data_IF_196274636880
#
_entry.id   IF_196274636880
#
_cell.length_a   1.000
_cell.length_b   1.000
_cell.length_c   1.000
_cell.angle_alpha   90.00
_cell.angle_beta   90.00
_cell.angle_gamma   90.00
#
_symmetry.space_group_name_H-M   'P 1'
#
loop_
_entity.id
_entity.type
_entity.pdbx_description
1 polymer ?
#
# COMPACT_ATOMS: atom_id res chain seq x y z
N UNK A 1 22.13 6.20 -28.80
CA UNK A 1 22.60 5.66 -27.81
C UNK A 1 21.24 6.07 -26.44
N UNK A 2 20.39 4.72 -26.55
CA UNK A 2 18.99 5.31 -25.45
C UNK A 2 19.72 5.53 -24.24
N UNK A 3 18.97 6.69 -23.08
CA UNK A 3 19.87 7.33 -22.15
C UNK A 3 18.39 6.71 -21.13
N UNK A 4 18.83 6.15 -20.14
CA UNK A 4 17.84 5.83 -18.61
C UNK A 4 17.91 6.66 -17.91
N UNK A 5 17.19 6.89 -17.05
CA UNK A 5 16.66 7.46 -16.25
C UNK A 5 16.51 7.33 -14.88
N UNK A 6 16.72 8.11 -13.59
CA UNK A 6 16.48 7.01 -12.56
C UNK A 6 15.22 7.71 -11.83
N UNK A 7 14.31 7.15 -11.38
CA UNK A 7 13.28 8.02 -11.02
C UNK A 7 12.71 7.55 -9.83
N UNK A 8 13.32 8.14 -8.62
CA UNK A 8 12.58 7.66 -7.39
C UNK A 8 11.05 8.33 -6.87
N UNK A 9 10.58 7.16 -6.03
CA UNK A 9 9.30 7.17 -5.63
C UNK A 9 8.76 7.03 -4.30
N UNK A 10 7.83 7.42 -3.41
CA UNK A 10 7.91 7.61 -2.27
C UNK A 10 6.64 7.00 -1.79
N UNK A 11 5.87 5.91 -1.84
CA UNK A 11 4.78 5.30 -0.90
C UNK A 11 4.78 5.88 0.96
N UNK A 12 4.92 6.64 0.73
CA UNK A 12 4.53 7.37 2.45
C UNK A 12 2.97 7.01 3.22
N UNK A 13 2.95 6.29 4.37
CA UNK A 13 2.18 5.21 5.12
C UNK A 13 1.65 5.80 6.04
N UNK A 14 0.36 6.20 6.54
CA UNK A 14 0.34 6.45 7.88
C UNK A 14 -1.06 6.00 8.30
N UNK A 15 -1.43 6.65 9.38
CA UNK A 15 -3.04 6.27 9.72
C UNK A 15 -3.33 7.17 10.85
N UNK A 16 -4.63 7.11 10.28
CA UNK A 16 -5.35 8.98 10.55
C UNK A 16 -7.07 8.21 10.77
N UNK A 17 -7.49 8.77 11.49
CA UNK A 17 -9.15 8.40 11.54
C UNK A 17 -9.08 7.08 11.07
N UNK A 18 -8.79 5.97 12.10
CA UNK A 18 -8.54 4.77 11.61
C UNK A 18 -8.80 4.15 10.03
N UNK A 19 -8.22 4.59 9.66
CA UNK A 19 -7.90 4.34 8.04
C UNK A 19 -6.34 4.90 7.80
N UNK A 20 -5.74 3.72 6.85
CA UNK A 20 -4.89 3.63 6.43
C UNK A 20 -4.96 4.55 5.46
N UNK A 21 -3.98 5.63 5.37
CA UNK A 21 -3.85 6.70 4.66
C UNK A 21 -1.99 6.47 3.72
N UNK A 22 -2.22 7.08 2.09
CA UNK A 22 -0.96 7.48 1.41
C UNK A 22 -1.13 8.90 1.16
N UNK A 23 0.21 9.40 1.66
CA UNK A 23 0.54 10.74 1.21
C UNK A 23 0.53 10.69 -0.15
N UNK A 24 -0.49 11.77 -0.83
CA UNK A 24 -0.82 11.79 -2.51
C UNK A 24 -0.16 13.23 -2.55
N UNK A 25 0.30 13.18 -4.19
CA UNK A 25 0.44 14.61 -4.57
C UNK A 25 0.05 14.86 -5.79
N UNK A 26 -0.59 16.19 -6.32
CA UNK A 26 -1.50 16.28 -7.13
C UNK A 26 -0.95 16.94 -8.42
N UNK A 27 -0.97 16.57 -9.72
CA UNK A 27 -0.57 17.26 -10.99
C UNK A 27 -1.19 17.57 -11.84
N UNK A 28 -0.87 17.95 -13.26
CA UNK A 28 -1.62 18.03 -14.24
C UNK A 28 -2.00 16.27 -14.66
N UNK A 29 -3.58 16.33 -15.37
CA UNK A 29 -3.91 14.79 -15.26
C UNK A 29 -2.70 13.88 -16.48
N UNK A 30 -2.19 12.43 -16.37
CA UNK A 30 -1.83 12.01 -17.36
C UNK A 30 -2.57 11.89 -18.53
N UNK A 31 -2.20 11.03 -19.46
CA UNK A 31 -2.93 10.68 -20.75
C UNK A 31 -4.26 9.83 -20.45
N UNK A 32 -4.62 8.92 -19.37
CA UNK A 32 -5.79 8.67 -19.15
C UNK A 32 -6.35 9.06 -17.63
N UNK A 33 -6.12 10.72 -17.32
CA UNK A 33 -6.73 11.78 -16.51
C UNK A 33 -6.44 11.17 -15.17
N UNK A 34 -5.26 10.69 -14.77
CA UNK A 34 -5.25 10.24 -13.51
C UNK A 34 -4.41 11.80 -12.72
N UNK A 35 -4.40 11.80 -11.77
CA UNK A 35 -4.11 13.46 -11.21
C UNK A 35 -3.31 13.05 -9.86
N UNK A 36 -3.75 11.94 -9.28
CA UNK A 36 -3.07 11.27 -8.28
C UNK A 36 -1.70 10.59 -8.69
N UNK A 37 -0.79 11.35 -7.24
CA UNK A 37 0.52 10.61 -7.77
C UNK A 37 1.03 10.32 -6.32
N UNK A 38 2.18 9.09 -6.33
CA UNK A 38 2.86 9.51 -4.88
C UNK A 38 3.73 10.44 -5.41
N UNK A 39 4.63 10.97 -4.34
CA UNK A 39 5.87 11.97 -3.96
C UNK A 39 6.97 11.27 -5.36
N UNK A 40 7.55 11.62 -5.69
CA UNK A 40 8.21 11.53 -6.94
C UNK A 40 9.13 12.38 -7.49
N UNK A 41 10.15 12.05 -8.16
CA UNK A 41 11.17 12.58 -8.89
C UNK A 41 12.66 11.92 -9.29
N UNK A 42 13.52 12.66 -10.38
CA UNK A 42 14.72 12.49 -11.10
C UNK A 42 15.79 12.24 -9.90
N UNK A 43 16.35 11.09 -10.10
CA UNK A 43 17.80 11.16 -9.31
C UNK A 43 18.72 12.12 -10.14
N UNK A 44 19.28 13.20 -9.64
CA UNK A 44 20.54 14.05 -10.02
C UNK A 44 21.30 13.65 -9.04
N UNK A 45 22.35 13.06 -9.94
CA UNK A 45 24.13 12.47 -9.29
C UNK A 45 24.65 13.79 -8.68
N UNK A 46 24.35 14.87 -9.32
CA UNK A 46 25.06 16.30 -9.09
C UNK A 46 24.63 16.77 -7.68
N UNK A 47 23.39 16.26 -7.41
CA UNK A 47 23.02 17.24 -5.96
C UNK A 47 22.60 16.34 -5.03
N UNK A 48 22.12 15.14 -5.59
CA UNK A 48 21.85 14.11 -4.77
C UNK A 48 23.16 12.93 -4.51
N UNK A 49 23.86 13.00 -3.13
CA UNK A 49 24.71 12.22 -3.00
C UNK A 49 24.30 10.70 -2.56
N UNK A 50 23.11 10.59 -2.65
CA UNK A 50 22.39 8.84 -2.40
C UNK A 50 21.16 8.95 -3.07
N UNK A 51 20.49 7.65 -3.58
CA UNK A 51 19.33 7.59 -4.40
C UNK A 51 17.90 8.03 -3.05
N UNK A 52 18.46 7.29 -1.74
CA UNK A 52 17.83 8.24 0.08
C UNK A 52 17.96 9.40 -0.12
N UNK A 53 19.04 10.15 0.05
CA UNK A 53 19.02 11.66 -0.45
C UNK A 53 18.52 12.61 -1.32
N UNK A 54 17.99 11.68 -1.96
CA UNK A 54 17.52 12.44 -3.70
C UNK A 54 15.60 12.25 -3.22
N UNK A 55 15.37 10.72 -3.11
CA UNK A 55 14.09 10.47 -2.20
C UNK A 55 14.02 11.44 -1.14
N UNK A 56 14.60 11.57 -0.22
CA UNK A 56 13.91 12.49 0.88
C UNK A 56 14.08 14.08 0.74
N UNK A 57 14.78 14.78 -0.49
CA UNK A 57 14.68 15.86 -1.10
C UNK A 57 13.58 16.29 -1.92
N UNK A 58 12.94 14.81 -2.60
CA UNK A 58 11.82 15.12 -3.39
C UNK A 58 10.65 15.31 -2.48
N UNK A 59 10.42 14.32 -1.62
CA UNK A 59 9.59 14.38 -0.74
C UNK A 59 9.39 15.95 0.10
N UNK A 60 10.36 16.09 0.68
CA UNK A 60 10.22 17.85 1.59
C UNK A 60 10.18 18.74 0.51
N UNK A 61 10.49 18.50 -0.71
CA UNK A 61 10.01 19.66 -1.77
C UNK A 61 8.52 19.66 -2.71
N UNK A 62 7.87 18.28 -2.30
CA UNK A 62 6.49 18.57 -3.14
C UNK A 62 5.49 18.04 -1.35
N UNK A 63 6.35 17.97 -0.69
CA UNK A 63 5.30 17.37 0.36
C UNK A 63 5.77 18.36 2.10
N UNK A 64 6.64 18.67 1.94
CA UNK A 64 7.20 19.96 3.11
C UNK A 64 7.17 18.51 4.01
N UNK A 65 7.54 17.47 3.96
CA UNK A 65 7.50 16.12 5.11
C UNK A 65 9.17 15.62 5.32
N UNK A 66 9.40 15.66 6.28
CA UNK A 66 10.90 14.88 6.74
C UNK A 66 10.44 13.40 7.23
N UNK A 67 11.13 12.72 6.26
CA UNK A 67 10.90 11.09 6.52
C UNK A 67 11.68 10.74 7.61
N UNK A 68 11.03 10.26 8.46
CA UNK A 68 11.49 9.23 9.32
C UNK A 68 12.50 7.85 9.06
N UNK A 69 11.46 7.17 9.38
CA UNK A 69 11.33 6.10 8.72
C UNK A 69 11.13 5.39 7.26
N UNK A 70 12.65 5.22 6.19
CA UNK A 70 11.98 4.61 4.81
C UNK A 70 13.07 3.81 4.67
N UNK A 71 12.05 2.73 3.87
CA UNK A 71 13.62 1.69 3.32
C UNK A 71 13.11 1.68 1.91
N UNK A 72 14.11 1.02 0.79
CA UNK A 72 13.98 0.61 -0.38
C UNK A 72 12.93 -0.39 -0.90
N UNK A 73 11.70 -0.61 -1.44
CA UNK A 73 10.84 -1.44 -1.50
C UNK A 73 11.19 -2.15 -2.62
N UNK A 74 11.14 -1.91 -4.04
CA UNK A 74 11.65 -2.97 -5.38
C UNK A 74 12.33 -1.69 -6.26
N UNK A 75 12.78 -2.19 -7.28
CA UNK A 75 13.12 -1.33 -8.52
C UNK A 75 12.57 -1.75 -9.39
N UNK A 76 11.39 -1.11 -10.19
CA UNK A 76 11.01 -1.76 -11.57
C UNK A 76 11.51 -1.01 -12.36
N UNK A 77 11.45 -2.07 -13.93
CA UNK A 77 12.69 -1.51 -15.07
C UNK A 77 11.72 -2.09 -15.90
N UNK A 78 10.18 -1.94 -16.16
CA UNK A 78 9.84 -2.25 -17.45
C UNK A 78 9.20 -1.24 -18.59
N UNK A 79 9.29 -1.12 -19.85
CA UNK A 79 9.00 -0.35 -21.02
C UNK A 79 7.69 -0.22 -20.75
N UNK A 80 6.97 1.45 -21.07
CA UNK A 80 5.90 1.56 -21.19
C UNK A 80 5.07 2.23 -19.38
N UNK A 81 6.11 2.49 -18.69
CA UNK A 81 5.78 2.70 -17.64
C UNK A 81 5.61 4.31 -17.10
N UNK A 82 6.01 5.10 -18.11
CA UNK A 82 6.08 7.10 -18.09
C UNK A 82 5.39 7.25 -19.34
N UNK A 83 4.73 5.75 -20.46
CA UNK A 83 4.73 6.03 -21.62
C UNK A 83 3.40 6.78 -22.01
N UNK A 84 3.72 7.91 -22.37
CA UNK A 84 2.38 8.79 -23.24
C UNK A 84 2.40 8.73 -24.69
N UNK A 85 0.82 8.64 -25.13
CA UNK A 85 0.75 8.44 -26.53
C UNK A 85 2.28 9.17 -27.51
N UNK A 86 3.08 8.27 -27.75
CA UNK A 86 4.07 8.41 -29.16
C UNK A 86 5.59 8.48 -28.24
N UNK A 87 5.27 7.82 -27.23
CA UNK A 87 6.86 8.23 -26.18
C UNK A 87 8.07 7.50 -26.92
N UNK A 88 9.00 8.73 -26.71
CA UNK A 88 10.51 8.81 -27.81
C UNK A 88 11.11 9.20 -26.06
N UNK A 89 10.84 9.20 -25.29
CA UNK A 89 11.39 9.45 -23.82
C UNK A 89 12.86 8.90 -23.27
N UNK A 90 13.64 9.25 -23.17
CA UNK A 90 14.39 7.80 -21.85
C UNK A 90 13.49 7.05 -21.10
N UNK A 91 14.21 5.83 -21.43
CA UNK A 91 13.37 4.90 -20.29
C UNK A 91 14.06 4.95 -18.88
N UNK A 92 12.54 5.13 -18.32
CA UNK A 92 13.05 5.24 -16.87
C UNK A 92 12.83 4.15 -16.03
N UNK A 93 14.16 3.70 -14.96
CA UNK A 93 13.84 2.69 -13.62
C UNK A 93 13.50 3.26 -12.64
N UNK A 94 12.24 3.13 -12.29
CA UNK A 94 11.81 3.53 -11.26
C UNK A 94 12.56 2.67 -9.78
N UNK A 95 12.55 3.28 -8.91
CA UNK A 95 13.02 2.99 -7.37
C UNK A 95 11.93 3.24 -6.60
N UNK A 96 10.77 2.24 -6.08
CA UNK A 96 10.10 2.34 -4.83
C UNK A 96 10.42 2.68 -3.97
N UNK A 97 10.28 3.54 -2.47
CA UNK A 97 10.63 3.31 -1.50
C UNK A 97 9.20 2.79 -0.60
N UNK A 98 9.16 2.57 0.72
CA UNK A 98 8.11 2.87 1.73
C UNK A 98 8.72 3.62 2.88
N UNK A 99 7.73 4.49 3.69
CA UNK A 99 8.24 5.31 4.43
C UNK A 99 6.79 5.26 5.17
N UNK A 100 7.23 5.33 7.01
CA UNK A 100 6.38 5.39 7.80
C UNK A 100 6.20 6.85 8.37
N UNK A 101 4.97 6.89 8.15
CA UNK A 101 4.85 8.51 9.73
C UNK A 101 3.58 8.48 10.32
N UNK A 102 3.52 9.47 11.13
CA UNK A 102 2.76 10.04 11.61
C UNK A 102 1.51 11.05 11.03
N UNK A 103 0.57 11.00 11.21
CA UNK A 103 -0.59 12.21 10.48
C UNK A 103 -0.46 12.84 11.90
N UNK A 104 0.23 14.32 12.07
CA UNK A 104 0.28 14.89 13.28
C UNK A 104 -1.10 16.25 13.46
N UNK A 105 -1.32 16.46 14.34
CA UNK A 105 -2.34 17.91 14.30
C UNK A 105 -1.68 19.09 14.01
N UNK A 106 -0.53 19.24 13.86
CA UNK A 106 0.33 20.44 13.56
C UNK A 106 1.69 19.59 13.31
N UNK A 107 1.51 18.82 11.61
CA UNK A 107 2.58 18.86 10.94
C UNK A 107 2.27 19.87 9.73
N UNK A 108 2.63 21.43 10.17
CA UNK A 108 3.05 22.58 9.12
C UNK A 108 3.57 21.98 7.93
N UNK A 109 3.78 20.77 7.44
CA UNK A 109 4.52 20.30 6.34
C UNK A 109 3.71 19.90 5.34
N UNK A 110 2.52 19.53 5.49
CA UNK A 110 1.91 19.18 3.97
C UNK A 110 1.08 19.93 3.09
N UNK A 111 2.07 21.28 2.69
CA UNK A 111 1.52 22.30 2.06
C UNK A 111 0.86 21.88 1.09
N UNK A 112 1.23 20.88 -0.28
CA UNK A 112 1.27 20.61 -1.23
C UNK A 112 0.83 18.99 -1.53
N UNK A 113 0.72 18.42 -0.24
CA UNK A 113 0.04 16.87 -0.31
C UNK A 113 -1.05 16.63 0.50
N UNK A 114 -2.06 15.43 -0.07
CA UNK A 114 -3.24 14.91 0.80
C UNK A 114 -2.90 13.70 1.28
N UNK A 115 -3.57 13.76 2.84
CA UNK A 115 -3.64 12.38 2.56
C UNK A 115 -4.78 12.03 2.29
N UNK A 116 -4.82 10.21 1.50
CA UNK A 116 -5.91 10.10 1.00
C UNK A 116 -5.86 8.27 1.17
N UNK A 117 -7.04 7.93 1.74
CA UNK A 117 -7.43 6.74 2.00
C UNK A 117 -6.92 5.34 1.28
N UNK A 118 -6.13 4.43 1.48
CA UNK A 118 -5.52 3.73 0.08
C UNK A 118 -6.66 2.89 -0.39
N UNK A 119 -7.21 2.62 0.19
CA UNK A 119 -8.84 1.55 0.11
C UNK A 119 -9.85 2.24 -1.27
N UNK A 120 -9.65 4.01 -1.04
CA UNK A 120 -9.98 4.42 -2.40
C UNK A 120 -9.19 4.08 -3.73
N UNK A 121 -7.90 3.35 -3.53
CA UNK A 121 -7.01 2.64 -4.68
C UNK A 121 -7.38 1.40 -4.42
N UNK A 122 -7.40 0.65 -3.53
CA UNK A 122 -7.55 -0.35 -3.34
C UNK A 122 -8.91 -1.46 -2.84
N UNK A 123 -10.24 -0.50 -3.39
CA UNK A 123 -11.46 -1.12 -2.48
C UNK A 123 -11.81 -2.32 -2.17
N UNK A 124 -11.26 -3.51 -2.89
CA UNK A 124 -11.36 -5.03 -2.26
C UNK A 124 -10.64 -5.14 -1.15
N UNK A 125 -9.67 -4.19 -0.43
CA UNK A 125 -8.92 -4.89 0.71
C UNK A 125 -9.15 -4.39 1.72
N UNK A 126 -10.47 -3.66 2.01
CA UNK A 126 -10.69 -3.44 2.83
C UNK A 126 -12.26 -4.31 3.56
N UNK A 127 -11.54 -5.50 4.21
CA UNK A 127 -12.65 -6.75 5.19
C UNK A 127 -13.03 -6.61 6.53
N UNK A 128 -12.61 -4.82 6.59
CA UNK A 128 -13.44 -5.09 8.40
C UNK A 128 -14.25 -4.70 8.16
N UNK A 129 -15.70 -4.85 7.32
CA UNK A 129 -17.22 -4.96 7.53
C UNK A 129 -17.46 -5.65 6.66
N UNK A 130 -16.51 -7.23 6.93
CA UNK A 130 -16.81 -8.47 6.09
C UNK A 130 -16.23 -8.38 4.41
N UNK A 131 -16.63 -8.87 3.85
CA UNK A 131 -16.40 -9.45 2.12
C UNK A 131 -16.46 -8.08 1.58
N UNK A 132 -15.57 -7.56 0.66
CA UNK A 132 -16.18 -6.24 -0.25
C UNK A 132 -17.49 -6.28 -0.82
N UNK A 133 -18.14 -5.71 -1.16
CA UNK A 133 -19.21 -6.08 -2.22
C UNK A 133 -18.74 -5.86 -3.57
N UNK A 134 -17.80 -5.43 -3.70
CA UNK A 134 -17.28 -4.94 -5.01
C UNK A 134 -16.72 -6.15 -5.77
N UNK A 135 -16.00 -7.11 -4.47
CA UNK A 135 -15.70 -8.39 -4.91
C UNK A 135 -16.41 -9.36 -6.44
N UNK A 136 -17.63 -9.35 -5.66
CA UNK A 136 -18.80 -9.83 -6.04
C UNK A 136 -20.00 -9.16 -7.35
N UNK A 137 -19.82 -7.71 -7.04
CA UNK A 137 -20.56 -7.67 -8.20
C UNK A 137 -20.03 -6.75 -9.19
N UNK A 138 -18.76 -6.60 -9.18
CA UNK A 138 -17.73 -5.85 -10.37
C UNK A 138 -16.07 -7.56 -10.85
N UNK A 139 -15.45 -7.30 -9.73
CA UNK A 139 -14.57 -7.88 -10.02
C UNK A 139 -14.41 -9.41 -10.25
N UNK A 140 -14.81 -10.01 -9.22
CA UNK A 140 -14.63 -11.65 -9.90
C UNK A 140 -15.39 -12.03 -11.42
N UNK A 141 -16.83 -11.42 -11.20
CA UNK A 141 -17.20 -11.59 -12.94
C UNK A 141 -16.61 -11.01 -13.79
N UNK A 142 -15.71 -9.61 -13.83
CA UNK A 142 -14.68 -9.49 -14.80
C UNK A 142 -13.66 -10.28 -15.11
N UNK A 143 -12.99 -10.74 -13.81
CA UNK A 143 -11.62 -11.69 -14.01
C UNK A 143 -12.21 -12.89 -14.61
N UNK A 144 -13.40 -13.47 -14.18
CA UNK A 144 -13.87 -14.49 -14.83
C UNK A 144 -13.78 -14.74 -16.33
N UNK A 145 -14.54 -13.86 -16.62
CA UNK A 145 -14.77 -13.50 -17.89
C UNK A 145 -12.97 -13.31 -19.11
N UNK A 146 -12.38 -13.01 -17.94
CA UNK A 146 -10.94 -12.97 -18.61
C UNK A 146 -10.16 -14.37 -18.39
N UNK A 147 -10.58 -14.84 -17.45
CA UNK A 147 -10.13 -16.47 -17.20
C UNK A 147 -10.47 -16.78 -18.73
N UNK A 148 -11.74 -17.03 -19.22
CA UNK A 148 -12.47 -18.10 -19.90
C UNK A 148 -12.01 -17.52 -21.34
N UNK A 149 -11.13 -16.07 -21.35
CA UNK A 149 -10.61 -15.97 -22.71
C UNK A 149 -9.50 -16.96 -23.57
N UNK A 150 -9.59 -17.53 -24.48
CA UNK A 150 -8.49 -18.39 -25.13
C UNK A 150 -7.01 -17.10 -24.80
N UNK A 151 -5.82 -18.49 -24.87
CA UNK A 151 -4.98 -17.91 -25.00
C UNK A 151 -4.28 -17.11 -25.78
N UNK A 152 -3.44 -16.30 -26.25
CA UNK A 152 -3.16 -16.15 -27.76
C UNK A 152 -1.87 -17.02 -27.94
N UNK A 153 -2.29 -17.16 -29.44
CA UNK A 153 -1.36 -18.48 -29.98
C UNK A 153 0.11 -17.83 -29.81
N UNK A 154 0.88 -18.48 -29.55
CA UNK A 154 2.60 -17.87 -29.20
C UNK A 154 2.63 -17.10 -27.70
N UNK A 155 1.47 -17.41 -26.92
CA UNK A 155 1.43 -16.61 -25.52
C UNK A 155 2.96 -18.03 -24.95
N UNK A 156 3.73 -17.43 -24.10
CA UNK A 156 4.66 -18.22 -23.04
C UNK A 156 3.53 -19.34 -22.64
N UNK A 157 3.97 -20.61 -22.17
CA UNK A 157 2.96 -21.78 -21.38
C UNK A 157 3.25 -20.62 -19.72
N UNK A 158 2.31 -20.98 -19.23
CA UNK A 158 2.29 -20.05 -17.85
C UNK A 158 2.00 -21.63 -17.31
N UNK A 159 3.34 -21.92 -15.87
CA UNK A 159 2.82 -22.68 -15.37
C UNK A 159 1.16 -23.07 -14.47
N UNK A 160 0.43 -21.28 -14.17
CA UNK A 160 -0.87 -21.58 -13.42
C UNK A 160 -1.63 -21.17 -14.49
N UNK A 161 -2.87 -21.65 -14.71
CA UNK A 161 -4.02 -21.15 -15.23
C UNK A 161 -4.36 -19.57 -14.39
N UNK A 162 -5.30 -18.86 -15.23
CA UNK A 162 -5.84 -17.79 -14.83
C UNK A 162 -7.04 -17.94 -14.24
N UNK A 163 -7.84 -18.89 -14.20
CA UNK A 163 -8.71 -19.09 -12.71
C UNK A 163 -7.97 -19.49 -11.93
N UNK A 164 -6.99 -20.26 -11.49
CA UNK A 164 -6.25 -20.63 -10.52
C UNK A 164 -5.46 -18.86 -9.96
N UNK A 165 -4.88 -18.87 -10.47
CA UNK A 165 -4.63 -17.32 -10.12
C UNK A 165 -5.45 -16.43 -9.39
N UNK A 166 -6.70 -16.31 -10.26
CA UNK A 166 -7.72 -15.52 -9.59
C UNK A 166 -8.13 -15.87 -8.39
N UNK A 167 -8.40 -17.57 -8.22
CA UNK A 167 -8.41 -18.35 -7.21
C UNK A 167 -7.70 -17.77 -5.94
N UNK A 168 -6.04 -18.17 -6.56
CA UNK A 168 -5.00 -17.59 -4.96
C UNK A 168 -5.68 -16.25 -4.84
N UNK A 169 -5.31 -15.35 -5.59
CA UNK A 169 -5.20 -14.03 -5.35
C UNK A 169 -6.78 -13.58 -4.57
N UNK A 170 -7.93 -13.95 -4.56
CA UNK A 170 -9.13 -13.45 -4.10
C UNK A 170 -9.70 -14.72 -3.14
N UNK A 171 -9.00 -15.60 -3.41
CA UNK A 171 -9.49 -16.24 -2.27
C UNK A 171 -10.68 -16.85 -2.18
N UNK A 172 -11.14 -17.43 -3.38
CA UNK A 172 -12.40 -17.89 -3.80
C UNK A 172 -12.19 -19.20 -4.25
N UNK A 173 -13.45 -20.21 -3.81
CA UNK A 173 -13.55 -21.58 -4.30
C UNK A 173 -12.88 -22.16 -3.08
N UNK A 174 -12.76 -22.00 -2.32
CA UNK A 174 -12.49 -22.31 -0.92
C UNK A 174 -10.83 -21.91 -0.54
N UNK A 175 -10.33 -21.53 -1.54
CA UNK A 175 -8.91 -20.57 -1.15
C UNK A 175 -9.09 -19.53 0.32
N UNK A 176 -7.90 -19.48 0.68
CA UNK A 176 -7.99 -18.57 2.05
C UNK A 176 -7.95 -16.76 1.42
N UNK A 177 -8.14 -15.84 1.98
CA UNK A 177 -7.51 -14.45 1.78
C UNK A 177 -6.57 -14.26 1.91
N UNK A 178 -5.22 -13.92 1.53
CA UNK A 178 -3.86 -13.39 1.93
C UNK A 178 -3.72 -11.84 1.74
N UNK A 179 -3.73 -11.50 2.71
CA UNK A 179 -4.01 -9.73 3.04
C UNK A 179 -2.56 -9.44 1.78
N UNK A 180 -1.33 -10.50 2.09
CA UNK A 180 -0.13 -10.24 1.25
C UNK A 180 0.04 -9.60 0.13
N UNK A 181 -0.76 -10.52 -0.95
CA UNK A 181 -1.03 -10.64 -2.07
C UNK A 181 -1.81 -9.09 -3.09
N UNK A 182 -1.69 -8.23 -2.26
CA UNK A 182 -2.17 -7.06 -2.53
C UNK A 182 -1.64 -6.48 -3.98
N UNK A 183 -0.49 -6.75 -4.44
CA UNK A 183 0.37 -6.63 -5.47
C UNK A 183 -0.82 -7.65 -6.50
N UNK A 184 -0.53 -8.73 -6.09
CA UNK A 184 -0.63 -9.82 -7.34
C UNK A 184 -1.95 -9.79 -7.25
N UNK A 185 -3.16 -9.49 -6.49
CA UNK A 185 -4.17 -8.69 -7.50
C UNK A 185 -4.32 -7.34 -8.06
N UNK A 186 -3.58 -6.80 -7.57
CA UNK A 186 -3.50 -5.63 -8.76
C UNK A 186 -2.81 -5.89 -9.93
N UNK A 187 -1.65 -6.49 -10.11
CA UNK A 187 -1.38 -7.17 -11.33
C UNK A 187 -2.29 -8.16 -12.22
N UNK A 188 -3.24 -9.03 -11.47
CA UNK A 188 -4.16 -9.42 -12.17
C UNK A 188 -4.98 -8.61 -12.67
N UNK A 189 -5.05 -7.84 -12.21
CA UNK A 189 -6.42 -6.71 -12.45
C UNK A 189 -5.40 -5.99 -13.92
N UNK A 190 -4.58 -5.57 -13.70
CA UNK A 190 -3.85 -4.83 -14.68
C UNK A 190 -3.74 -5.75 -15.74
N UNK A 191 -3.36 -7.38 -16.28
CA UNK A 191 -3.19 -8.23 -16.88
C UNK A 191 -4.40 -8.17 -17.77
N UNK A 192 -5.86 -8.04 -16.69
CA UNK A 192 -7.21 -8.16 -17.42
C UNK A 192 -7.77 -7.33 -18.14
N UNK A 193 -6.62 -5.84 -18.52
CA UNK A 193 -7.47 -4.64 -18.91
C UNK A 193 -8.21 -3.57 -17.79
N UNK A 194 -8.35 -4.33 -16.84
CA UNK A 194 -9.77 -3.78 -15.69
C UNK A 194 -9.25 -2.62 -14.50
N UNK A 195 -7.90 -2.21 -14.71
CA UNK A 195 -7.53 -0.79 -14.19
C UNK A 195 -7.40 0.16 -15.09
N UNK A 196 -7.28 1.89 -14.69
CA UNK A 196 -7.20 2.46 -15.62
C UNK A 196 -6.00 2.66 -15.91
N UNK A 197 -4.68 1.63 -15.34
CA UNK A 197 -3.39 2.05 -16.04
C UNK A 197 -3.03 1.08 -17.16
N UNK A 198 -3.98 0.09 -16.99
CA UNK A 198 -3.92 -0.84 -18.03
C UNK A 198 -4.41 -0.89 -19.10
N UNK A 199 -5.40 0.10 -19.12
CA UNK A 199 -6.31 0.87 -20.55
C UNK A 199 -5.23 1.93 -21.06
N UNK A 200 -4.68 2.88 -19.98
CA UNK A 200 -3.74 3.49 -20.63
C UNK A 200 -2.39 3.15 -21.19
N UNK A 201 -1.67 2.23 -20.70
CA UNK A 201 -0.60 1.24 -21.25
C UNK A 201 -1.04 0.20 -22.35
N UNK A 202 -2.34 0.03 -22.29
CA UNK A 202 -2.16 -1.53 -23.27
C UNK A 202 -4.17 -1.15 -23.80
N UNK A 203 -4.29 -0.47 -24.52
CA UNK A 203 -5.59 -0.11 -24.37
C UNK A 203 -6.30 -0.84 -25.46
N UNK A 204 -5.05 -2.22 -26.25
CA UNK A 204 -5.66 -3.29 -27.25
C UNK A 204 -5.71 -4.52 -26.15
N UNK A 205 -5.48 -4.44 -24.86
CA UNK A 205 -6.13 -5.25 -23.91
C UNK A 205 -7.49 -4.93 -23.30
N UNK A 206 -7.78 -3.95 -23.58
CA UNK A 206 -8.85 -3.19 -22.53
C UNK A 206 -10.44 -3.68 -22.59
N UNK A 207 -10.85 -4.71 -21.23
CA UNK A 207 -11.93 -5.33 -21.70
C UNK A 207 -12.76 -4.24 -21.02
N UNK A 208 -14.10 -4.21 -22.39
CA UNK A 208 -14.54 -2.96 -22.45
C UNK A 208 -15.94 -2.43 -20.91
N UNK A 209 -15.90 -1.80 -19.89
CA UNK A 209 -16.44 -2.05 -18.97
C UNK A 209 -17.80 -0.83 -19.05
N UNK A 210 -18.63 -1.38 -18.50
CA UNK A 210 -19.35 0.55 -18.24
C UNK A 210 -19.13 1.19 -17.47
N UNK A 211 -19.41 2.83 -17.18
CA UNK A 211 -18.94 3.48 -17.00
C UNK A 211 -19.37 3.76 -14.93
N UNK A 212 -19.92 2.78 -14.60
CA UNK A 212 -20.69 2.61 -13.33
C UNK A 212 -19.67 1.83 -12.69
N UNK A 213 -18.90 0.42 -13.75
CA UNK A 213 -17.91 -0.19 -13.17
C UNK A 213 -16.51 0.46 -13.12
N UNK A 214 -16.21 1.23 -11.58
CA UNK A 214 -14.98 1.46 -11.41
C UNK A 214 -14.18 0.01 -10.53
N UNK A 215 -12.62 0.36 -10.76
CA UNK A 215 -11.75 -0.56 -10.29
C UNK A 215 -11.03 0.15 -9.18
N UNK A 216 -11.43 1.24 -8.23
CA UNK A 216 -10.66 2.10 -7.90
C UNK A 216 -10.09 3.24 -8.38
N UNK A 217 -9.61 4.34 -7.50
CA UNK A 217 -9.17 5.22 -8.23
C UNK A 217 -7.75 4.87 -8.87
N UNK A 218 -8.17 5.33 -10.64
CA UNK A 218 -6.52 5.15 -10.66
C UNK A 218 -5.15 6.22 -10.41
N UNK A 219 -3.80 6.37 -10.84
CA UNK A 219 -2.69 6.93 -9.89
C UNK A 219 -1.80 7.18 -11.47
N UNK A 220 -0.97 8.00 -11.74
CA UNK A 220 -0.22 8.47 -12.42
C UNK A 220 0.79 7.63 -12.71
N UNK A 221 1.75 7.45 -13.96
CA UNK A 221 2.40 6.02 -14.47
C UNK A 221 2.19 4.69 -13.66
N UNK A 222 3.19 4.25 -12.87
CA UNK A 222 3.23 3.14 -12.32
C UNK A 222 2.94 2.88 -10.45
N UNK A 223 2.64 4.18 -10.31
CA UNK A 223 2.41 4.61 -8.83
C UNK A 223 1.66 3.56 -8.22
N UNK A 224 0.47 3.27 -8.42
CA UNK A 224 -0.68 2.41 -8.17
C UNK A 224 -0.39 1.05 -7.83
N UNK A 225 1.26 0.70 -8.52
CA UNK A 225 1.71 -0.61 -8.56
C UNK A 225 2.43 -0.31 -7.57
N UNK A 226 3.37 0.23 -6.99
CA UNK A 226 4.19 1.35 -6.22
C UNK A 226 3.76 0.96 -4.98
N UNK A 227 2.11 1.60 -4.42
CA UNK A 227 1.68 1.38 -3.74
C UNK A 227 0.91 0.19 -3.22
N UNK A 228 0.79 -0.76 -4.16
CA UNK A 228 0.29 -1.99 -3.96
C UNK A 228 1.08 -2.96 -3.15
N UNK A 229 2.87 -2.44 -3.79
CA UNK A 229 4.05 -3.24 -3.34
C UNK A 229 4.02 -2.79 -1.65
N UNK A 230 4.31 -1.12 -1.70
CA UNK A 230 3.80 -0.83 -0.42
C UNK A 230 3.26 -1.61 0.49
N UNK A 231 2.16 -1.30 0.34
CA UNK A 231 1.04 -1.94 1.18
C UNK A 231 1.26 -4.06 1.86
N UNK A 232 1.32 -4.44 0.49
CA UNK A 232 1.82 -5.73 0.84
C UNK A 232 3.26 -6.12 1.87
N UNK A 233 3.86 -5.15 1.76
CA UNK A 233 5.27 -4.89 2.05
C UNK A 233 4.60 -4.59 3.94
N UNK A 234 3.94 -3.93 4.23
CA UNK A 234 3.64 -3.11 5.48
C UNK A 234 3.02 -3.93 6.52
N UNK A 235 1.96 -5.02 5.72
CA UNK A 235 0.98 -6.27 5.92
C UNK A 235 2.33 -7.15 6.36
N UNK A 236 3.09 -7.46 5.56
CA UNK A 236 4.02 -8.49 5.64
C UNK A 236 5.08 -8.43 7.07
N UNK A 237 5.61 -6.75 7.38
CA UNK A 237 6.27 -6.63 7.84
C UNK A 237 6.35 -6.23 9.17
N UNK A 238 4.82 -5.82 9.77
CA UNK A 238 4.30 -5.77 11.12
C UNK A 238 4.10 -7.16 11.90
N UNK A 239 3.45 -8.15 10.93
CA UNK A 239 3.65 -9.70 11.27
C UNK A 239 5.27 -10.01 12.35
N UNK A 240 6.16 -9.50 11.81
CA UNK A 240 7.63 -10.04 12.47
C UNK A 240 8.30 -9.32 12.80
N UNK A 241 7.99 -7.66 12.72
CA UNK A 241 9.11 -6.19 13.00
C UNK A 241 8.28 -4.95 13.95
N UNK A 242 8.44 -4.74 14.76
CA UNK A 242 7.79 -3.50 15.40
C UNK A 242 7.27 -2.42 14.76
N UNK A 243 7.77 -2.51 13.12
CA UNK A 243 7.25 -0.99 11.92
C UNK A 243 6.30 -0.43 12.76
N UNK A 244 5.08 -1.27 13.37
CA UNK A 244 3.50 -0.51 13.54
C UNK A 244 3.81 0.82 14.71
N UNK A 245 4.99 0.85 15.62
CA UNK A 245 5.05 1.76 16.30
C UNK A 245 4.84 3.48 15.55
N UNK A 246 6.05 3.02 14.53
CA UNK A 246 6.01 4.19 13.43
C UNK A 246 5.27 4.88 13.20
N UNK A 247 3.82 4.54 12.93
CA UNK A 247 2.63 4.88 13.03
C UNK A 247 1.34 4.95 14.37
N UNK A 248 2.02 4.86 15.63
CA UNK A 248 1.59 5.09 16.93
C UNK A 248 2.28 6.12 17.51
N UNK A 249 1.06 7.13 18.34
CA UNK A 249 1.96 8.25 18.97
C UNK A 249 2.86 7.60 20.10
N UNK A 250 3.01 8.53 20.73
CA UNK A 250 4.61 7.58 21.71
C UNK A 250 3.96 6.97 22.86
N UNK A 251 2.32 7.85 23.42
CA UNK A 251 1.53 7.19 24.15
C UNK A 251 0.01 6.75 23.51
N UNK A 252 -0.44 5.65 23.78
CA UNK A 252 -1.58 4.66 23.15
C UNK A 252 -1.84 4.03 24.29
N UNK A 253 -3.34 3.90 23.66
CA UNK A 253 -4.08 2.89 24.56
C UNK A 253 -3.53 1.26 23.40
N UNK A 254 -3.73 0.44 24.16
CA UNK A 254 -3.88 -1.22 23.35
C UNK A 254 -4.99 -1.68 22.29
N UNK A 255 -6.41 -0.19 22.05
CA UNK A 255 -7.35 -0.30 21.93
C UNK A 255 -6.50 0.66 20.12
N UNK A 256 -6.57 1.81 20.54
CA UNK A 256 -5.81 2.21 19.36
C UNK A 256 -5.02 1.40 18.90
N UNK A 257 -4.10 0.74 19.14
CA UNK A 257 -2.53 0.28 18.40
C UNK A 257 -3.74 -0.75 17.47
N UNK A 258 -4.59 -1.58 18.54
CA UNK A 258 -5.26 -2.77 17.77
C UNK A 258 -6.12 -1.93 16.58
N UNK A 259 -6.67 -0.99 16.27
CA UNK A 259 -7.45 -0.10 15.39
C UNK A 259 -6.55 -0.15 14.46
N UNK A 260 -5.60 0.54 14.50
CA UNK A 260 -4.37 0.86 13.78
C UNK A 260 -3.73 -0.26 12.93
N UNK A 261 -3.36 -1.85 13.65
CA UNK A 261 -3.16 -2.78 13.23
C UNK A 261 -3.95 -3.14 11.92
N UNK A 262 -5.45 -3.29 12.19
CA UNK A 262 -6.73 -3.79 11.16
C UNK A 262 -7.07 -2.44 10.66
N UNK A 263 -7.06 -1.21 10.05
CA UNK A 263 -6.41 -0.56 9.60
C UNK A 263 -5.88 -0.88 8.40
N UNK A 264 -4.70 -1.15 9.05
CA UNK A 264 -3.44 -1.76 7.71
C UNK A 264 -3.50 -3.10 7.22
N UNK A 265 -3.74 -4.14 8.22
CA UNK A 265 -4.20 -5.65 7.81
C UNK A 265 -5.64 -5.49 6.83
N UNK A 266 -6.50 -4.97 6.95
CA UNK A 266 -8.21 -5.05 6.46
C UNK A 266 -8.61 -5.57 6.65
N UNK A 267 -8.58 -7.04 7.65
CA UNK A 267 -9.48 -7.79 8.33
C UNK A 267 -9.36 -7.61 9.83
N UNK A 268 -10.53 -7.65 11.03
CA UNK A 268 -10.35 -7.70 12.33
C UNK A 268 -9.77 -8.77 13.07
N UNK A 269 -9.14 -8.34 14.36
CA UNK A 269 -8.55 -8.83 15.14
C UNK A 269 -8.53 -9.08 16.63
N UNK A 270 -8.84 -10.50 16.70
CA UNK A 270 -9.36 -11.04 18.14
C UNK A 270 -8.89 -10.25 19.31
N UNK A 271 -9.58 -9.17 19.53
CA UNK A 271 -9.37 -8.52 20.98
C UNK A 271 -8.42 -9.12 22.07
N UNK A 272 -8.79 -10.57 22.31
CA UNK A 272 -7.80 -11.13 23.28
C UNK A 272 -6.83 -11.35 22.87
N UNK A 273 -6.72 -12.10 21.77
CA UNK A 273 -6.16 -12.67 21.04
C UNK A 273 -4.61 -11.69 20.99
N UNK A 274 -4.82 -10.35 20.42
CA UNK A 274 -3.94 -9.26 20.21
C UNK A 274 -3.33 -8.89 21.39
N UNK A 275 -4.48 -8.73 22.58
CA UNK A 275 -4.21 -8.02 23.80
C UNK A 275 -2.66 -9.36 24.16
N UNK A 276 -3.14 -10.39 24.42
CA UNK A 276 -2.35 -11.16 25.22
C UNK A 276 -0.73 -11.34 24.34
N UNK A 277 -1.10 -11.50 22.71
CA UNK A 277 0.14 -11.36 22.25
C UNK A 277 1.28 -9.65 21.83
N UNK A 278 0.44 -8.52 22.25
CA UNK A 278 1.03 -7.73 22.57
C UNK A 278 1.75 -7.66 24.15
N UNK A 279 0.88 -7.86 24.99
CA UNK A 279 1.70 -8.24 26.29
C UNK A 279 2.93 -9.42 26.64
N UNK A 280 2.08 -10.33 25.80
CA UNK A 280 3.56 -11.60 25.82
C UNK A 280 4.99 -11.00 24.86
N UNK A 281 4.71 -10.68 24.34
CA UNK A 281 6.13 -10.32 23.43
C UNK A 281 6.30 -9.50 24.20
N UNK A 282 6.47 -8.39 25.03
CA UNK A 282 7.16 -7.74 25.72
C UNK A 282 7.43 -6.45 24.77
N UNK A 283 6.38 -6.02 23.84
CA UNK A 283 6.32 -4.61 22.85
C UNK A 283 6.29 -3.55 23.57
N UNK A 284 5.31 -3.64 24.95
CA UNK A 284 4.92 -2.26 25.32
C UNK A 284 4.95 -2.40 26.80
N UNK A 285 4.97 -0.92 27.27
CA UNK A 285 5.48 -0.87 28.70
C UNK A 285 4.24 0.04 28.90
N UNK A 286 3.65 -0.52 30.24
CA UNK A 286 2.52 0.73 30.83
C UNK A 286 3.49 2.25 31.60
N UNK A 287 3.21 2.69 30.74
CA UNK A 287 3.26 4.34 31.53
C UNK A 287 2.40 4.88 33.01
N UNK A 288 1.70 3.75 33.57
CA UNK A 288 0.98 4.19 34.71
C UNK A 288 -0.07 5.49 34.28
N UNK A 289 0.09 5.93 33.02
CA UNK A 289 -1.01 6.81 32.70
C UNK A 289 -3.00 6.29 32.15
N UNK A 290 -3.98 7.27 32.55
CA UNK A 290 -5.27 6.54 32.03
C UNK A 290 -5.56 7.50 30.89
N UNK A 291 -6.14 7.64 29.88
CA UNK A 291 -6.69 8.21 29.06
C UNK A 291 -8.23 8.33 29.34
N UNK A 292 -9.33 9.04 29.72
CA UNK A 292 -10.71 9.08 30.11
C UNK A 292 -11.08 9.52 28.44
N UNK A 293 -11.75 8.68 27.71
CA UNK A 293 -12.79 9.28 26.63
C UNK A 293 -14.64 9.38 27.30
N UNK A 294 -14.91 10.54 26.99
CA UNK A 294 -16.39 10.62 26.99
C UNK A 294 -17.05 9.87 27.46
N UNK A 295 -17.74 8.85 28.37
CA UNK A 295 -18.66 7.80 28.65
C UNK A 295 -18.34 6.31 28.43
N UNK A 296 -16.42 5.84 29.33
CA UNK A 296 -16.26 4.35 29.41
C UNK A 296 -15.20 4.39 30.15
N UNK A 297 -14.71 3.18 30.71
CA UNK A 297 -13.36 3.59 31.66
C UNK A 297 -12.27 3.88 31.53
N UNK A 298 -11.72 4.57 32.16
CA UNK A 298 -10.00 5.15 31.91
C UNK A 298 -9.67 3.59 31.25
N UNK A 299 -8.70 3.86 30.00
CA UNK A 299 -7.74 3.30 29.27
C UNK A 299 -6.53 3.46 29.64
N UNK A 300 -5.87 2.51 30.30
CA UNK A 300 -4.20 2.38 30.06
C UNK A 300 -3.35 3.00 29.20
N UNK A 301 -2.56 3.67 29.71
CA UNK A 301 -1.80 4.14 28.77
C UNK A 301 -0.43 3.26 28.39
N UNK A 302 0.46 3.02 27.35
CA UNK A 302 1.48 2.31 26.86
C UNK A 302 2.30 3.23 25.98
N UNK A 303 3.64 2.60 26.45
CA UNK A 303 4.94 3.28 25.13
C UNK A 303 5.22 2.05 24.84
N UNK A 304 5.75 2.19 23.39
CA UNK A 304 6.75 0.73 23.09
C UNK A 304 8.19 1.01 23.95
N UNK A 305 8.33 -0.29 23.88
CA UNK A 305 9.62 -0.93 24.49
C UNK A 305 10.33 -0.94 23.54
N UNK A 306 11.77 0.22 23.23
CA UNK A 306 12.29 0.06 21.94
C UNK A 306 13.64 -1.06 22.57
N UNK A 307 14.08 -1.27 23.84
CA UNK A 307 14.58 -1.96 24.12
C UNK A 307 14.84 -3.84 23.98
N UNK A 308 13.27 -3.83 23.25
CA UNK A 308 13.07 -5.14 22.84
C UNK A 308 14.14 -5.37 21.38
N UNK A 309 14.40 -4.08 20.61
CA UNK A 309 15.07 -4.08 19.52
C UNK A 309 16.35 -5.18 19.84
N UNK A 310 17.35 -4.82 21.01
CA UNK A 310 18.71 -5.13 21.30
C UNK A 310 18.11 -6.91 21.90
N UNK A 311 17.08 -6.95 22.60
CA UNK A 311 17.03 -8.31 23.03
C UNK A 311 16.90 -9.58 22.04
N UNK A 312 15.99 -8.84 20.84
CA UNK A 312 15.29 -10.20 19.81
C UNK A 312 15.80 -9.94 18.65
N UNK A 313 16.23 -10.30 17.57
CA UNK A 313 16.62 -9.99 16.40
C UNK A 313 15.29 -10.13 15.30
N UNK A 314 13.80 -10.42 15.75
CA UNK A 314 12.59 -10.78 15.20
C UNK A 314 11.39 -10.07 16.29
N UNK A 315 11.64 -9.47 16.84
CA UNK A 315 10.43 -9.24 17.78
C UNK A 315 9.04 -8.53 17.14
N UNK A 316 8.20 -8.51 16.14
CA UNK A 316 7.27 -7.84 15.76
C UNK A 316 6.11 -8.95 16.23
N UNK A 317 4.69 -7.79 16.17
CA UNK A 317 3.71 -8.72 16.63
C UNK A 317 3.17 -9.69 15.46
N UNK A 318 3.31 -11.19 16.51
CA UNK A 318 3.15 -12.50 15.65
C UNK A 318 1.47 -12.25 15.32
N UNK A 319 0.99 -11.40 14.95
CA UNK A 319 -0.60 -11.69 14.47
C UNK A 319 -0.84 -12.70 13.65
N UNK A 320 -1.85 -13.52 14.00
CA UNK A 320 -2.54 -15.03 13.30
C UNK A 320 -3.99 -14.09 13.30
N UNK A 321 -4.26 -13.51 11.90
CA UNK A 321 -5.72 -12.91 11.68
C UNK A 321 -6.25 -14.21 11.27
N UNK A 322 -7.64 -13.77 11.83
CA UNK A 322 -8.93 -14.86 11.91
C UNK A 322 -9.06 -15.25 10.58
N UNK A 323 -9.24 -16.37 10.32
CA UNK A 323 -9.40 -16.74 9.11
C UNK A 323 -10.96 -16.24 8.71
N UNK A 324 -10.76 -15.18 7.59
CA UNK A 324 -12.39 -14.56 7.36
C UNK A 324 -12.37 -16.14 5.75
#
# INVERSE_FOLDING_TARGET
>A
MGRVEIGLNAAIVAVSNNEPVALIVREEPDAAGATDGLPFGPFNPKTHRTLESGLRSWVQEQAGLDLGYAEQLYTFGDRGRHAEAGDTGPHVVSIGYLALTRVGESQPGVERGTWRSWYQFFPWEDWRKGRPQILESVVLPRLKEWADRPQRPGAPARPIQRADRVRMCFGTDGALWDEERVLDRYELLYEAGLVTEAMRDRPELTIPSTPSETFGSGMRFDHRRILATAIGRVRAKIKYRPVIFELMPDDFTLFELQRTVEAILGPHLHKQNFRRLVESAGLVEPTGEVRTRTGGRPAKLYRFRREVLLERPAPGVRVKANRV
#
